data_IF_949471120097
#
_entry.id   IF_949471120097
#
_cell.length_a   1.000
_cell.length_b   1.000
_cell.length_c   1.000
_cell.angle_alpha   90.00
_cell.angle_beta   90.00
_cell.angle_gamma   90.00
#
_symmetry.space_group_name_H-M   'P 1'
#
loop_
_entity.id
_entity.type
_entity.pdbx_description
1 polymer ?
#
# COMPACT_ATOMS: atom_id res chain seq x y z
N UNK A 1 23.77 28.94 14.98
CA UNK A 1 23.19 28.38 14.05
C UNK A 1 21.76 27.55 15.02
N UNK A 2 21.12 28.34 14.30
CA UNK A 2 20.02 27.78 14.23
C UNK A 2 19.72 26.16 13.98
N UNK A 3 19.12 25.80 14.80
CA UNK A 3 19.45 23.98 14.72
C UNK A 3 18.13 23.87 13.58
N UNK A 4 18.44 23.12 12.43
CA UNK A 4 17.43 22.81 11.31
C UNK A 4 17.14 21.20 11.36
N UNK A 5 15.61 20.88 10.96
CA UNK A 5 15.13 19.84 10.85
C UNK A 5 14.82 19.56 9.55
N UNK A 6 15.12 18.74 8.90
CA UNK A 6 15.15 18.62 6.77
C UNK A 6 15.36 20.06 6.27
N UNK A 7 16.02 21.02 6.63
CA UNK A 7 16.11 21.88 5.89
C UNK A 7 15.59 23.17 6.89
N UNK A 8 14.53 23.31 7.79
CA UNK A 8 13.82 24.17 8.31
C UNK A 8 14.12 24.66 9.21
N UNK A 9 13.90 25.75 10.21
CA UNK A 9 14.22 26.27 11.06
C UNK A 9 13.49 25.19 12.36
N UNK A 10 13.95 24.46 13.50
CA UNK A 10 13.48 23.72 14.41
C UNK A 10 12.31 24.72 15.02
N UNK A 11 12.58 25.88 15.33
CA UNK A 11 11.31 26.47 16.23
C UNK A 11 10.43 26.79 15.62
N UNK A 12 10.59 26.80 14.79
CA UNK A 12 9.31 26.98 13.66
C UNK A 12 8.53 25.79 13.33
N UNK A 13 9.09 24.87 13.26
CA UNK A 13 8.54 23.03 12.97
C UNK A 13 7.78 22.64 14.72
N UNK A 14 8.51 23.30 15.77
CA UNK A 14 7.88 23.09 17.28
C UNK A 14 6.96 23.99 17.18
N UNK A 15 6.75 25.09 17.34
CA UNK A 15 5.69 26.20 17.07
C UNK A 15 4.64 25.77 16.43
N UNK A 16 4.43 25.04 15.26
CA UNK A 16 3.95 24.83 14.16
C UNK A 16 3.03 23.51 14.67
N UNK A 17 3.67 22.52 15.18
CA UNK A 17 3.26 21.29 15.62
C UNK A 17 2.15 21.97 17.49
N UNK A 18 3.00 22.67 18.03
CA UNK A 18 2.01 22.68 19.77
C UNK A 18 0.85 23.68 19.26
N UNK A 19 0.91 24.45 17.93
CA UNK A 19 -0.35 25.36 17.44
C UNK A 19 -1.55 24.61 17.16
N UNK A 20 -1.12 23.72 16.02
CA UNK A 20 -1.64 22.83 15.42
C UNK A 20 -2.47 22.03 15.97
N UNK A 21 -1.43 21.28 17.02
CA UNK A 21 -2.23 20.25 18.20
C UNK A 21 -3.69 20.83 18.89
N UNK A 22 -3.02 21.91 19.48
CA UNK A 22 -3.90 22.87 20.77
C UNK A 22 -5.15 23.13 19.67
N UNK A 23 -5.18 23.61 18.34
CA UNK A 23 -6.33 23.26 17.09
C UNK A 23 -7.24 22.69 17.27
N UNK A 24 -6.49 21.14 16.72
CA UNK A 24 -6.74 19.97 16.46
C UNK A 24 -7.70 19.67 17.94
N UNK A 25 -7.29 19.87 19.03
CA UNK A 25 -7.98 19.70 20.57
C UNK A 25 -9.07 20.31 20.45
N UNK A 26 -9.46 21.71 20.11
CA UNK A 26 -10.34 22.58 20.18
C UNK A 26 -11.60 22.29 19.53
N UNK A 27 -10.89 21.95 17.93
CA UNK A 27 -12.12 21.72 17.06
C UNK A 27 -12.78 20.06 16.91
N UNK A 28 -11.99 19.86 17.82
CA UNK A 28 -12.85 17.82 17.86
C UNK A 28 -13.10 17.80 19.14
N UNK A 29 -14.05 17.96 19.69
CA UNK A 29 -14.67 17.70 21.51
C UNK A 29 -15.57 16.27 21.50
N UNK A 30 -15.74 15.75 20.07
CA UNK A 30 -16.52 14.73 19.71
C UNK A 30 -16.23 13.60 19.88
N UNK A 31 -14.99 13.54 18.75
CA UNK A 31 -13.78 12.83 18.31
C UNK A 31 -12.99 12.47 20.00
N UNK A 32 -13.00 13.17 20.46
CA UNK A 32 -11.84 12.93 21.97
C UNK A 32 -12.82 12.77 22.71
N UNK A 33 -13.99 12.99 22.93
CA UNK A 33 -14.86 12.30 23.70
C UNK A 33 -15.21 10.66 23.07
N UNK A 34 -15.51 10.59 22.28
CA UNK A 34 -15.34 8.72 21.09
C UNK A 34 -14.15 8.27 21.97
N UNK A 35 -12.99 8.70 22.15
CA UNK A 35 -11.76 7.84 21.99
C UNK A 35 -11.53 7.64 23.34
N UNK A 36 -12.09 8.46 24.16
CA UNK A 36 -12.08 7.98 25.78
C UNK A 36 -13.28 6.61 25.97
N UNK A 37 -14.32 7.04 25.71
CA UNK A 37 -15.87 6.24 25.71
C UNK A 37 -15.17 4.49 24.81
N UNK A 38 -14.03 4.63 23.72
CA UNK A 38 -13.75 3.26 23.29
C UNK A 38 -12.58 2.96 24.04
N UNK A 39 -11.59 3.49 24.78
CA UNK A 39 -10.60 3.12 25.92
C UNK A 39 -11.82 1.84 26.62
N UNK A 40 -12.80 1.70 27.05
CA UNK A 40 -13.76 0.51 27.94
C UNK A 40 -13.69 -0.65 27.15
N UNK A 41 -13.60 -0.90 25.94
CA UNK A 41 -13.78 -2.11 25.59
C UNK A 41 -12.93 -2.56 24.35
N UNK A 42 -11.80 -1.61 23.91
CA UNK A 42 -10.43 -1.38 22.90
C UNK A 42 -9.24 -1.44 23.76
N UNK A 43 -8.37 -2.04 23.14
CA UNK A 43 -6.73 -1.68 23.66
C UNK A 43 -6.66 -0.25 22.68
N UNK A 44 -5.61 0.29 23.78
CA UNK A 44 -5.44 1.90 23.81
C UNK A 44 -6.86 2.76 22.93
N UNK A 45 -7.68 2.06 23.19
CA UNK A 45 -9.30 3.43 22.76
C UNK A 45 -9.24 2.79 21.03
N UNK A 46 -8.78 1.84 20.50
CA UNK A 46 -8.82 1.94 18.63
C UNK A 46 -8.97 0.44 18.62
N UNK A 47 -9.80 -0.29 17.67
CA UNK A 47 -9.60 -1.75 16.88
C UNK A 47 -8.47 -2.26 17.12
N UNK A 48 -7.67 -1.28 16.09
CA UNK A 48 -6.34 -1.44 15.96
C UNK A 48 -5.06 -0.47 16.04
N UNK A 49 -3.60 -1.02 16.04
CA UNK A 49 -3.07 -0.21 16.63
C UNK A 49 -2.51 1.47 15.87
N UNK A 50 -2.36 0.36 14.61
CA UNK A 50 -2.19 1.94 13.25
C UNK A 50 -2.88 3.22 13.36
N UNK A 51 -4.30 2.47 14.08
CA UNK A 51 -5.29 3.91 13.92
C UNK A 51 -4.89 4.91 14.75
N UNK A 52 -4.12 4.93 15.36
CA UNK A 52 -3.04 6.04 16.37
C UNK A 52 -1.96 6.63 15.56
N UNK A 53 -1.85 5.90 14.81
CA UNK A 53 -0.51 6.25 13.97
C UNK A 53 -0.55 7.43 13.16
N UNK A 54 -1.97 8.15 12.90
CA UNK A 54 -2.30 9.70 12.57
C UNK A 54 -1.69 10.56 13.68
N UNK A 55 -1.27 11.82 12.43
CA UNK A 55 -0.51 12.50 13.35
C UNK A 55 -1.46 13.61 14.30
N UNK A 56 -2.17 12.83 15.70
CA UNK A 56 -3.20 13.56 15.76
C UNK A 56 -2.89 12.80 17.65
N UNK A 57 -3.32 13.77 18.36
CA UNK A 57 -3.13 13.45 19.89
C UNK A 57 -4.33 12.44 20.16
N UNK A 58 -5.49 12.38 19.84
CA UNK A 58 -6.52 11.41 19.94
C UNK A 58 -6.99 11.00 18.57
N UNK A 59 -7.59 9.62 17.97
CA UNK A 59 -8.31 9.44 16.69
C UNK A 59 -9.50 10.27 16.36
N UNK A 60 -9.37 10.62 15.35
CA UNK A 60 -10.37 11.56 14.22
C UNK A 60 -11.46 10.23 14.41
N UNK A 61 -12.49 10.35 14.64
CA UNK A 61 -13.60 9.58 14.26
C UNK A 61 -14.58 10.05 13.05
N UNK A 62 -14.72 9.00 12.03
CA UNK A 62 -15.18 8.76 10.78
C UNK A 62 -16.76 8.93 10.98
N UNK A 63 -17.80 9.98 10.61
CA UNK A 63 -19.27 9.80 10.70
C UNK A 63 -19.22 9.25 9.10
N UNK A 64 -18.88 9.71 8.17
CA UNK A 64 -19.38 9.20 6.52
C UNK A 64 -18.18 9.37 5.98
N UNK A 65 -17.90 8.74 4.32
CA UNK A 65 -17.05 8.95 3.31
C UNK A 65 -17.87 8.57 1.97
N UNK A 66 -17.72 9.73 1.17
CA UNK A 66 -18.08 9.21 -0.20
C UNK A 66 -17.13 10.12 -1.23
N UNK A 67 -16.99 9.40 -2.36
CA UNK A 67 -16.15 9.75 -3.60
C UNK A 67 -14.86 10.31 -2.82
N UNK A 68 -14.15 11.10 -3.25
CA UNK A 68 -12.72 11.39 -2.74
C UNK A 68 -13.07 12.70 -1.24
N UNK A 69 -14.17 11.94 -0.31
CA UNK A 69 -14.37 13.15 0.40
C UNK A 69 -14.74 12.49 1.58
N UNK A 70 -14.03 12.50 2.91
CA UNK A 70 -14.58 12.10 4.42
C UNK A 70 -15.05 12.98 4.97
N UNK A 71 -16.26 12.52 6.01
CA UNK A 71 -16.74 13.53 7.08
C UNK A 71 -16.37 13.08 8.41
N UNK A 72 -15.93 13.97 9.89
CA UNK A 72 -15.65 13.56 10.82
C UNK A 72 -17.01 13.55 11.69
N UNK A 73 -16.56 12.82 13.00
CA UNK A 73 -17.96 12.98 13.65
C UNK A 73 -18.26 14.52 14.61
N UNK A 74 -17.36 15.45 14.05
CA UNK A 74 -17.61 17.08 14.81
C UNK A 74 -17.98 17.47 13.27
N UNK A 75 -18.55 16.93 12.35
CA UNK A 75 -19.04 17.45 11.00
C UNK A 75 -17.77 18.47 9.91
N UNK A 76 -16.33 18.15 10.45
CA UNK A 76 -15.82 18.75 9.48
C UNK A 76 -16.02 17.68 8.45
N UNK A 77 -15.64 18.08 6.89
CA UNK A 77 -15.28 17.85 5.85
C UNK A 77 -13.74 17.70 5.33
N UNK A 78 -13.61 16.49 5.00
CA UNK A 78 -11.84 16.61 4.09
C UNK A 78 -11.98 15.94 3.02
N UNK A 79 -10.85 17.05 1.96
CA UNK A 79 -10.64 15.87 0.69
C UNK A 79 -9.77 15.63 0.93
N UNK A 80 -9.91 14.09 0.86
CA UNK A 80 -9.41 12.81 1.38
C UNK A 80 -8.10 12.22 0.09
N UNK A 81 -6.67 12.49 0.35
CA UNK A 81 -5.90 12.13 -0.66
C UNK A 81 -5.05 10.73 0.15
N UNK A 82 -5.10 10.41 1.27
CA UNK A 82 -5.35 8.77 1.66
C UNK A 82 -6.08 8.08 1.25
N UNK A 83 -6.94 8.19 1.29
CA UNK A 83 -8.50 7.14 0.44
C UNK A 83 -8.14 5.70 0.70
N UNK A 84 -7.81 5.68 2.50
CA UNK A 84 -7.33 4.42 2.62
C UNK A 84 -6.85 3.72 2.74
N UNK A 85 -5.49 4.58 2.35
CA UNK A 85 -3.94 3.44 1.75
C UNK A 85 -4.50 2.95 0.65
N UNK A 86 -4.98 3.61 -0.21
CA UNK A 86 -5.08 2.66 -1.33
C UNK A 86 -6.58 1.80 -1.36
N UNK A 87 -7.23 1.67 -0.34
CA UNK A 87 -8.43 0.52 -0.46
C UNK A 87 -9.46 1.29 -0.88
N UNK A 88 -9.43 2.50 -1.00
CA UNK A 88 -10.70 3.55 -1.75
C UNK A 88 -9.93 3.89 -2.57
N UNK A 89 -8.98 3.69 -3.31
CA UNK A 89 -7.85 4.10 -4.79
C UNK A 89 -9.02 4.42 -5.52
N UNK A 90 -10.37 4.18 -5.74
CA UNK A 90 -11.56 4.31 -6.76
C UNK A 90 -12.27 5.57 -6.19
N UNK A 91 -12.38 5.82 -4.67
CA UNK A 91 -12.68 6.98 -4.27
C UNK A 91 -14.05 5.40 -3.13
N UNK A 92 -14.28 6.26 -2.13
CA UNK A 92 -15.07 6.13 -0.90
C UNK A 92 -16.64 5.54 -1.45
N UNK A 93 -16.74 4.64 -1.37
CA UNK A 93 -18.71 4.31 -1.55
C UNK A 93 -18.76 4.00 -2.99
N UNK A 94 -17.88 3.40 -4.33
CA UNK A 94 -18.05 3.59 -5.66
C UNK A 94 -19.33 3.26 -5.73
N UNK A 95 -20.68 3.89 -6.64
CA UNK A 95 -21.99 3.41 -6.62
C UNK A 95 -22.47 2.17 -6.85
N UNK A 96 -21.92 1.41 -7.84
CA UNK A 96 -21.68 -0.12 -8.72
C UNK A 96 -21.42 -0.82 -7.80
N UNK A 97 -20.76 -0.74 -6.94
CA UNK A 97 -20.17 -1.57 -5.95
C UNK A 97 -20.88 -1.22 -4.18
N UNK A 98 -21.56 -0.39 -3.68
CA UNK A 98 -22.39 -0.27 -2.88
C UNK A 98 -23.90 -0.77 -3.58
N UNK A 99 -24.35 -0.66 -4.73
CA UNK A 99 -25.25 -1.27 -5.25
C UNK A 99 -24.98 -3.01 -5.11
N UNK A 100 -24.42 -3.35 -5.30
CA UNK A 100 -23.85 -4.97 -5.24
C UNK A 100 -24.24 -4.91 -4.39
N UNK A 101 -22.71 -4.50 -3.34
CA UNK A 101 -22.86 -5.31 -1.69
C UNK A 101 -24.97 -5.17 -1.08
N UNK A 102 -25.72 -3.95 -0.97
CA UNK A 102 -26.86 -3.64 -0.85
C UNK A 102 -27.58 -5.03 -1.41
N UNK A 103 -27.67 -5.36 -2.60
CA UNK A 103 -28.32 -6.04 -3.29
C UNK A 103 -28.32 -7.41 -2.87
N UNK A 104 -26.74 -7.92 -2.10
CA UNK A 104 -26.76 -9.55 -1.72
C UNK A 104 -26.43 -9.47 -0.53
N UNK A 105 -26.67 -8.43 0.56
CA UNK A 105 -26.54 -8.48 1.85
C UNK A 105 -28.27 -9.17 2.55
N UNK A 106 -29.15 -9.36 1.29
CA UNK A 106 -30.35 -10.07 1.88
C UNK A 106 -30.44 -11.28 1.38
N UNK A 107 -29.42 -11.77 0.78
CA UNK A 107 -29.55 -12.82 0.08
C UNK A 107 -28.37 -14.15 0.46
N UNK A 108 -27.81 -13.90 1.48
CA UNK A 108 -26.57 -15.02 2.42
C UNK A 108 -25.25 -14.52 1.47
N UNK A 109 -24.20 -14.44 2.87
CA UNK A 109 -23.04 -13.88 2.39
C UNK A 109 -21.91 -14.92 1.97
N UNK A 110 -22.75 -16.04 2.98
CA UNK A 110 -20.95 -17.09 3.17
C UNK A 110 -21.95 -18.37 2.51
N UNK A 111 -21.61 -18.99 1.34
CA UNK A 111 -22.44 -20.25 0.95
C UNK A 111 -21.41 -21.60 1.53
N UNK A 112 -19.66 -21.36 1.05
CA UNK A 112 -18.94 -22.20 1.21
C UNK A 112 -18.80 -23.22 0.05
N UNK A 113 -19.87 -22.27 -1.19
CA UNK A 113 -20.01 -22.76 -2.79
C UNK A 113 -19.74 -21.89 -3.20
N UNK A 114 -19.57 -21.52 -4.66
CA UNK A 114 -18.77 -20.89 -6.07
C UNK A 114 -20.46 -20.55 -6.54
N UNK A 115 -20.53 -19.31 -6.81
CA UNK A 115 -21.72 -19.00 -7.87
C UNK A 115 -21.17 -18.60 -8.91
N UNK A 116 -21.83 -18.20 -10.05
CA UNK A 116 -21.78 -17.51 -11.52
C UNK A 116 -20.83 -16.78 -11.61
N UNK A 117 -20.54 -15.80 -10.56
CA UNK A 117 -19.96 -14.16 -10.50
C UNK A 117 -17.97 -14.55 -10.66
N UNK A 118 -17.80 -16.08 -10.62
CA UNK A 118 -16.34 -16.48 -10.55
C UNK A 118 -16.03 -16.33 -12.00
N UNK A 119 -16.87 -16.97 -12.63
CA UNK A 119 -16.60 -17.14 -14.34
C UNK A 119 -16.41 -14.97 -14.66
N UNK A 120 -17.24 -14.27 -14.75
CA UNK A 120 -16.85 -12.96 -14.82
C UNK A 120 -15.79 -12.16 -14.28
N UNK A 121 -15.52 -12.71 -12.62
CA UNK A 121 -14.51 -11.71 -11.88
C UNK A 121 -13.04 -12.77 -12.91
N UNK A 122 -13.13 -14.23 -13.00
CA UNK A 122 -12.24 -14.26 -13.69
C UNK A 122 -11.40 -13.94 -14.93
N UNK A 123 -12.37 -13.84 -15.70
CA UNK A 123 -12.09 -13.18 -17.08
C UNK A 123 -11.74 -12.00 -17.14
N UNK A 124 -12.36 -11.23 -16.14
CA UNK A 124 -12.59 -9.46 -15.71
C UNK A 124 -10.43 -9.38 -15.42
N UNK A 125 -9.99 -10.94 -14.47
CA UNK A 125 -8.96 -10.43 -13.81
C UNK A 125 -7.56 -10.93 -14.91
N UNK A 126 -8.03 -11.99 -15.68
CA UNK A 126 -7.52 -12.34 -16.97
C UNK A 126 -7.14 -11.43 -17.74
N UNK A 127 -7.71 -10.51 -18.13
CA UNK A 127 -8.15 -9.16 -19.26
C UNK A 127 -7.12 -8.25 -18.45
N UNK A 128 -7.39 -7.92 -17.38
CA UNK A 128 -6.58 -7.06 -16.73
C UNK A 128 -5.15 -7.25 -16.50
N UNK A 129 -4.84 -8.64 -16.07
CA UNK A 129 -3.24 -8.63 -15.82
C UNK A 129 -2.49 -9.59 -16.61
N UNK A 130 -3.64 -10.42 -17.69
CA UNK A 130 -2.77 -11.12 -18.40
C UNK A 130 -2.67 -12.72 -17.90
N UNK A 131 -3.15 -13.01 -16.39
CA UNK A 131 -2.70 -14.29 -16.11
C UNK A 131 -3.65 -14.98 -15.59
N UNK A 132 -3.99 -16.53 -16.01
CA UNK A 132 -5.17 -17.04 -16.85
C UNK A 132 -5.97 -17.83 -15.38
N UNK A 133 -5.07 -18.17 -14.58
CA UNK A 133 -5.43 -18.60 -13.11
C UNK A 133 -5.46 -17.23 -11.81
N UNK A 134 -6.68 -17.94 -11.04
CA UNK A 134 -6.53 -16.53 -10.10
C UNK A 134 -7.75 -17.83 -8.65
N UNK A 135 -6.77 -17.29 -7.37
CA UNK A 135 -7.69 -17.44 -6.43
C UNK A 135 -8.14 -16.12 -5.25
N UNK A 136 -8.91 -16.82 -4.52
CA UNK A 136 -9.64 -15.36 -4.02
C UNK A 136 -9.19 -15.27 -2.19
N UNK A 137 -8.63 -14.29 -1.87
CA UNK A 137 -8.71 -14.04 -0.20
C UNK A 137 -9.17 -13.15 0.27
N UNK A 138 -9.30 -13.23 1.39
CA UNK A 138 -9.98 -11.91 2.29
C UNK A 138 -8.87 -10.86 2.34
N UNK A 139 -7.69 -10.91 2.71
CA UNK A 139 -6.46 -9.97 2.69
C UNK A 139 -5.47 -10.43 1.75
N UNK A 140 -4.69 -9.27 1.43
CA UNK A 140 -3.44 -8.97 0.31
C UNK A 140 -2.40 -10.34 1.74
N UNK A 141 -2.45 -10.39 2.90
CA UNK A 141 -1.67 -10.91 3.72
C UNK A 141 -2.18 -12.49 3.39
N UNK A 142 -3.04 -12.68 3.45
CA UNK A 142 -3.37 -14.07 3.25
C UNK A 142 -3.17 -14.61 2.02
N UNK A 143 -3.30 -13.87 0.71
CA UNK A 143 -3.20 -14.00 -0.33
C UNK A 143 -0.91 -14.08 -0.63
N UNK A 144 -0.12 -13.23 0.23
CA UNK A 144 1.27 -13.26 -0.03
C UNK A 144 1.42 -14.76 1.14
N UNK A 145 1.24 -15.22 2.16
CA UNK A 145 1.31 -16.00 2.93
C UNK A 145 1.03 -17.26 1.75
N UNK A 146 -0.13 -17.67 0.90
CA UNK A 146 -0.42 -18.54 0.30
C UNK A 146 0.45 -19.21 -0.96
N UNK A 147 1.00 -17.61 -1.92
CA UNK A 147 2.11 -17.31 -2.72
C UNK A 147 3.24 -18.07 -1.98
N UNK A 148 3.99 -17.32 -1.23
CA UNK A 148 5.25 -17.87 -0.64
C UNK A 148 4.75 -19.58 0.15
N UNK A 149 3.79 -20.14 0.61
CA UNK A 149 4.00 -21.53 0.71
C UNK A 149 3.75 -22.33 -1.10
N UNK A 150 3.18 -21.66 -1.84
CA UNK A 150 3.06 -22.60 -2.95
C UNK A 150 4.61 -22.15 -3.83
N UNK A 151 5.11 -21.38 -3.71
CA UNK A 151 6.43 -21.43 -4.04
C UNK A 151 7.34 -22.07 -3.37
N UNK A 152 7.07 -22.57 -2.47
CA UNK A 152 7.97 -23.53 -1.37
C UNK A 152 7.49 -24.52 -2.31
N UNK A 153 6.47 -25.14 -2.21
CA UNK A 153 5.79 -26.49 -2.56
C UNK A 153 6.47 -26.80 -3.40
N UNK A 154 5.94 -25.67 -4.67
CA UNK A 154 7.04 -25.73 -6.45
C UNK A 154 8.08 -26.04 -6.85
N UNK A 155 8.89 -25.48 -6.02
CA UNK A 155 10.41 -25.41 -6.09
C UNK A 155 11.26 -26.23 -4.80
N UNK A 156 10.22 -26.62 -3.97
CA UNK A 156 11.13 -27.66 -2.86
C UNK A 156 12.38 -26.73 -1.55
N UNK A 157 12.15 -25.33 -2.22
CA UNK A 157 13.49 -24.27 -1.73
C UNK A 157 12.60 -23.94 -0.26
N UNK A 158 13.35 -23.92 0.83
CA UNK A 158 12.76 -23.10 2.16
C UNK A 158 12.71 -21.46 2.21
N UNK A 159 14.02 -21.15 1.16
CA UNK A 159 13.91 -19.32 1.98
C UNK A 159 13.14 -18.94 0.71
N UNK A 160 12.84 -17.49 1.24
CA UNK A 160 12.24 -16.36 0.19
C UNK A 160 13.31 -15.30 0.05
N UNK A 161 12.79 -14.26 -0.68
CA UNK A 161 13.66 -13.50 -0.65
C UNK A 161 12.64 -11.78 -0.64
N UNK A 162 13.38 -10.73 0.28
CA UNK A 162 12.43 -9.78 0.07
C UNK A 162 13.62 -8.33 0.41
N UNK A 163 13.30 -7.54 -0.53
CA UNK A 163 13.86 -6.39 -0.26
C UNK A 163 14.08 -5.41 0.69
N UNK A 164 14.90 -4.96 1.34
CA UNK A 164 14.94 -3.86 2.16
C UNK A 164 13.73 -2.66 2.52
N UNK A 165 13.07 -2.76 3.49
CA UNK A 165 11.63 -1.58 3.20
C UNK A 165 10.90 -1.99 3.17
N UNK A 166 10.34 -2.81 1.97
CA UNK A 166 8.98 -3.63 1.38
C UNK A 166 8.67 -4.31 2.72
N UNK A 167 6.64 -4.04 1.89
CA UNK A 167 6.04 -4.18 2.85
C UNK A 167 4.87 -5.32 2.12
N UNK A 168 4.43 -6.71 2.77
CA UNK A 168 3.71 -7.69 2.12
C UNK A 168 2.56 -8.00 2.82
N UNK A 169 1.93 -7.14 4.13
CA UNK A 169 1.19 -7.79 4.67
C UNK A 169 1.98 -8.21 6.06
N UNK A 170 0.93 -8.48 6.78
CA UNK A 170 1.46 -9.41 8.36
C UNK A 170 2.00 -10.91 7.85
N UNK A 171 2.74 -10.92 7.26
CA UNK A 171 3.62 -12.28 6.94
C UNK A 171 4.88 -12.45 7.58
N UNK A 172 5.09 -12.93 8.20
CA UNK A 172 6.09 -13.31 9.38
C UNK A 172 7.54 -13.32 8.47
N UNK A 173 7.42 -14.47 7.55
CA UNK A 173 8.49 -14.61 6.82
C UNK A 173 9.32 -13.03 6.14
N UNK A 174 7.90 -11.90 5.67
CA UNK A 174 8.72 -10.88 5.35
C UNK A 174 8.65 -9.80 6.20
N UNK A 175 9.09 -10.02 7.65
CA UNK A 175 9.75 -9.24 8.72
C UNK A 175 10.71 -9.21 9.29
N UNK A 176 11.67 -9.00 7.70
CA UNK A 176 13.36 -9.30 7.51
C UNK A 176 13.78 -7.55 7.38
N UNK A 177 15.21 -7.17 7.86
CA UNK A 177 15.86 -5.95 7.50
C UNK A 177 17.17 -6.01 7.01
N UNK A 178 17.33 -5.40 6.92
CA UNK A 178 19.64 -4.73 7.04
C UNK A 178 19.51 -3.92 8.05
N UNK A 179 19.86 -4.41 8.70
CA UNK A 179 21.25 -3.28 9.80
C UNK A 179 22.61 -3.25 9.77
N UNK A 180 23.14 -2.53 9.34
CA UNK A 180 24.63 -2.56 9.18
C UNK A 180 24.87 -3.62 8.29
N UNK A 181 24.85 -3.74 6.99
CA UNK A 181 24.94 -4.86 6.15
C UNK A 181 24.14 -6.47 6.88
N UNK A 182 23.58 -6.24 7.72
CA UNK A 182 23.33 -7.64 8.46
C UNK A 182 21.74 -8.11 8.23
N UNK A 183 21.28 -9.45 7.87
CA UNK A 183 19.82 -9.42 7.90
C UNK A 183 19.44 -9.69 9.23
N UNK A 184 18.65 -8.58 9.83
CA UNK A 184 18.04 -8.73 11.31
C UNK A 184 16.08 -9.36 11.06
N UNK A 185 15.29 -9.44 11.92
CA UNK A 185 14.44 -9.00 12.19
C UNK A 185 14.05 -7.86 11.72
N UNK A 186 12.86 -7.46 11.40
CA UNK A 186 11.84 -6.13 11.79
C UNK A 186 12.25 -5.37 12.88
N UNK A 187 12.39 -4.53 13.32
CA UNK A 187 12.81 -3.77 14.58
C UNK A 187 11.33 -3.63 15.08
N UNK A 188 10.93 -4.20 16.36
CA UNK A 188 9.43 -3.80 16.90
C UNK A 188 8.42 -5.02 16.54
N UNK A 189 9.23 -6.24 16.12
CA UNK A 189 8.44 -6.97 15.67
C UNK A 189 7.94 -8.04 16.83
N UNK A 190 6.91 -8.09 17.41
CA UNK A 190 6.31 -8.02 19.24
C UNK A 190 5.93 -10.35 18.79
N UNK A 191 6.22 -10.09 19.69
CA UNK A 191 6.32 -11.86 20.14
C UNK A 191 6.95 -13.08 19.03
N UNK A 192 7.68 -12.66 18.72
CA UNK A 192 8.99 -13.19 17.55
C UNK A 192 9.85 -14.25 18.55
N UNK A 193 9.48 -15.41 18.08
CA UNK A 193 10.15 -16.62 19.03
C UNK A 193 11.34 -17.50 18.08
N UNK A 194 11.33 -17.36 16.58
CA UNK A 194 12.35 -17.68 16.27
C UNK A 194 12.99 -16.81 15.10
N UNK A 195 14.11 -17.64 14.82
CA UNK A 195 15.03 -16.43 13.38
C UNK A 195 14.34 -16.52 12.64
N UNK A 196 13.71 -15.60 11.77
CA UNK A 196 13.15 -15.38 10.27
C UNK A 196 14.43 -15.44 9.38
N UNK A 197 15.73 -14.80 9.53
CA UNK A 197 16.75 -14.68 8.94
C UNK A 197 16.75 -16.34 8.28
N UNK A 198 16.74 -17.34 9.23
CA UNK A 198 17.05 -18.88 8.73
C UNK A 198 15.95 -18.78 7.11
N UNK A 199 14.90 -18.42 7.06
CA UNK A 199 13.73 -18.64 6.40
C UNK A 199 13.91 -17.44 5.28
N UNK A 200 14.40 -16.29 5.19
CA UNK A 200 14.49 -15.25 4.76
C UNK A 200 15.13 -14.45 4.01
N UNK A 201 15.72 -14.16 3.19
CA UNK A 201 16.57 -13.23 2.42
C UNK A 201 16.56 -11.84 2.54
N UNK A 202 17.47 -10.88 2.54
CA UNK A 202 17.09 -9.34 2.29
C UNK A 202 18.06 -8.93 1.71
N UNK A 203 17.75 -8.04 0.87
CA UNK A 203 18.92 -7.36 0.16
C UNK A 203 18.23 -5.14 -0.07
N UNK A 204 19.39 -4.94 -0.34
CA UNK A 204 18.44 -3.57 -1.03
C UNK A 204 17.93 -3.84 -2.61
N UNK A 205 17.18 -2.61 -2.39
CA UNK A 205 16.39 -2.47 -3.99
C UNK A 205 17.36 -1.62 -4.29
N UNK A 206 17.09 -1.87 -5.89
CA UNK A 206 18.22 -1.37 -6.63
C UNK A 206 19.73 -2.05 -6.46
N UNK A 207 20.02 -3.21 -6.09
CA UNK A 207 21.24 -3.56 -5.74
C UNK A 207 21.14 -4.87 -6.62
N UNK A 208 21.21 -4.63 -7.58
CA UNK A 208 21.58 -6.68 -8.66
C UNK A 208 22.41 -7.66 -8.33
N UNK A 209 23.70 -6.45 -7.89
CA UNK A 209 25.07 -7.52 -7.63
C UNK A 209 24.99 -8.40 -6.15
N UNK A 210 24.19 -7.81 -4.91
CA UNK A 210 23.86 -8.39 -3.94
C UNK A 210 22.51 -9.35 -3.88
N UNK A 211 21.88 -8.47 -5.53
CA UNK A 211 20.45 -9.78 -5.50
C UNK A 211 21.00 -11.16 -6.19
N UNK A 212 22.02 -11.12 -7.35
CA UNK A 212 22.79 -12.22 -7.39
C UNK A 212 23.21 -13.28 -6.97
N UNK A 213 24.35 -11.99 -5.98
CA UNK A 213 24.87 -12.77 -4.70
C UNK A 213 23.74 -14.10 -3.80
N UNK A 214 22.67 -13.35 -3.96
CA UNK A 214 21.68 -13.69 -2.84
C UNK A 214 21.17 -15.11 -3.41
N UNK A 215 20.95 -15.35 -4.71
CA UNK A 215 20.03 -15.86 -5.36
C UNK A 215 20.78 -17.55 -5.89
N UNK A 216 22.73 -17.06 -5.80
CA UNK A 216 23.41 -17.87 -6.22
C UNK A 216 23.31 -19.72 -5.65
N UNK A 217 22.96 -19.82 -4.27
CA UNK A 217 23.05 -21.08 -4.00
C UNK A 217 21.86 -21.79 -3.94
N UNK A 218 20.95 -20.96 -5.33
CA UNK A 218 19.58 -21.79 -5.89
C UNK A 218 18.47 -22.37 -4.66
N UNK A 219 18.88 -21.83 -3.12
CA UNK A 219 18.13 -22.18 -2.06
C UNK A 219 16.98 -21.06 -1.59
N UNK A 220 16.45 -20.01 -2.41
CA UNK A 220 15.31 -19.15 -2.47
C UNK A 220 14.44 -19.43 -3.31
N UNK A 221 13.40 -20.15 -2.96
CA UNK A 221 11.86 -20.16 -3.57
C UNK A 221 11.47 -19.19 -4.96
N UNK A 222 11.53 -18.07 -4.03
CA UNK A 222 11.17 -16.98 -4.82
C UNK A 222 11.34 -15.78 -4.05
N UNK A 223 11.74 -14.93 -5.09
CA UNK A 223 11.83 -12.99 -4.71
C UNK A 223 10.38 -12.92 -4.12
N UNK A 224 9.75 -12.02 -3.53
CA UNK A 224 8.66 -10.83 -3.53
C UNK A 224 8.84 -9.67 -3.77
N UNK A 225 8.10 -9.29 -4.42
CA UNK A 225 8.42 -7.56 -4.50
C UNK A 225 7.56 -6.65 -4.86
N UNK A 226 7.39 -5.21 -4.14
CA UNK A 226 6.56 -4.36 -5.05
C UNK A 226 7.38 -4.14 -6.08
N UNK A 227 6.89 -3.38 -7.21
CA UNK A 227 7.41 -3.13 -8.42
C UNK A 227 8.24 -1.53 -8.40
N UNK A 228 7.92 -0.77 -7.22
CA UNK A 228 8.08 0.15 -6.63
C UNK A 228 7.94 0.12 -4.90
N UNK A 229 8.76 0.43 -4.15
CA UNK A 229 8.74 0.11 -2.53
C UNK A 229 7.74 1.69 -2.61
N UNK A 230 6.79 1.33 -1.48
CA UNK A 230 5.56 2.47 -1.51
C UNK A 230 5.53 2.49 -0.23
N UNK A 231 5.94 1.85 0.83
CA UNK A 231 6.07 2.11 2.11
C UNK A 231 7.14 2.38 2.85
N UNK A 232 7.47 2.81 2.13
CA UNK A 232 8.92 3.98 2.79
C UNK A 232 9.45 5.06 2.09
N UNK A 233 8.78 5.95 2.00
CA UNK A 233 8.88 7.27 1.14
C UNK A 233 8.94 7.19 -0.49
N UNK A 234 8.56 5.75 -0.95
CA UNK A 234 8.57 5.40 -2.76
C UNK A 234 9.84 5.53 -2.98
N UNK A 235 10.18 4.39 -3.15
CA UNK A 235 11.57 4.48 -4.01
C UNK A 235 11.47 3.15 -5.12
N UNK A 236 11.72 3.90 -5.94
CA UNK A 236 11.51 3.98 -7.42
C UNK A 236 12.61 2.76 -8.00
N UNK A 237 12.74 1.62 -9.40
CA UNK A 237 13.24 0.82 -9.49
C UNK A 237 13.95 1.66 -10.81
N UNK A 238 15.82 1.74 -9.88
CA UNK A 238 16.36 2.08 -11.20
C UNK A 238 16.21 2.05 -12.67
N UNK A 239 16.36 1.69 -14.01
CA UNK A 239 16.79 1.61 -15.33
C UNK A 239 17.40 0.47 -15.46
N UNK A 240 16.44 -0.93 -15.99
CA UNK A 240 16.46 -1.92 -16.13
C UNK A 240 16.57 -2.54 -14.74
N UNK A 241 16.73 -2.41 -13.57
CA UNK A 241 16.81 -3.31 -12.24
C UNK A 241 15.44 -4.53 -12.61
N UNK A 242 14.34 -4.25 -12.80
CA UNK A 242 13.54 -5.28 -12.85
C UNK A 242 13.33 -5.83 -13.85
N UNK A 243 14.28 -5.89 -15.21
CA UNK A 243 14.59 -6.71 -15.96
C UNK A 243 15.98 -7.63 -15.58
N UNK A 244 16.93 -7.16 -15.21
CA UNK A 244 17.71 -7.94 -13.99
C UNK A 244 17.23 -8.89 -12.77
N UNK A 245 16.09 -8.28 -11.78
CA UNK A 245 14.97 -9.09 -11.46
C UNK A 245 14.69 -10.19 -12.03
N UNK A 246 13.77 -10.22 -13.12
CA UNK A 246 13.60 -11.13 -14.00
C UNK A 246 14.91 -11.90 -14.61
N UNK A 247 15.43 -11.79 -14.68
CA UNK A 247 16.26 -12.25 -15.63
C UNK A 247 16.99 -13.35 -14.64
N UNK A 248 17.51 -12.96 -13.20
CA UNK A 248 18.22 -13.90 -12.23
C UNK A 248 17.08 -14.85 -11.39
N UNK A 249 15.67 -14.38 -11.80
CA UNK A 249 14.85 -15.52 -11.46
C UNK A 249 15.35 -16.95 -12.19
N UNK A 250 14.52 -16.33 -13.46
CA UNK A 250 14.79 -17.36 -14.53
C UNK A 250 16.32 -17.91 -14.30
N UNK A 251 17.08 -17.45 -14.30
CA UNK A 251 18.31 -18.27 -14.34
C UNK A 251 18.77 -19.10 -13.35
N UNK A 252 18.09 -18.87 -11.88
CA UNK A 252 18.29 -19.32 -10.85
C UNK A 252 17.08 -20.61 -10.62
N UNK A 253 16.27 -20.42 -11.71
CA UNK A 253 14.59 -21.18 -11.41
C UNK A 253 13.97 -20.46 -9.98
N UNK A 254 14.18 -19.70 -9.40
CA UNK A 254 13.43 -18.51 -8.34
C UNK A 254 11.94 -18.40 -8.92
N UNK A 255 11.40 -18.10 -8.21
CA UNK A 255 10.02 -18.12 -8.12
C UNK A 255 9.78 -16.17 -8.64
N UNK A 256 9.33 -15.37 -9.30
CA UNK A 256 9.23 -14.34 -9.34
C UNK A 256 7.32 -13.94 -8.78
N UNK A 257 7.37 -13.33 -7.64
CA UNK A 257 6.35 -12.72 -6.93
C UNK A 257 6.06 -11.25 -7.21
N UNK A 258 5.03 -10.46 -7.88
CA UNK A 258 4.56 -9.25 -7.63
C UNK A 258 3.81 -9.03 -7.00
N UNK A 259 3.93 -7.78 -6.01
CA UNK A 259 2.35 -7.71 -5.23
C UNK A 259 2.18 -6.03 -5.64
N UNK A 260 1.37 -6.37 -6.01
CA UNK A 260 0.10 -4.97 -6.90
C UNK A 260 -0.67 -4.24 -6.10
N UNK A 261 -0.44 -4.26 -5.02
CA UNK A 261 -1.48 -4.00 -4.07
C UNK A 261 -1.27 -2.71 -3.75
N UNK A 262 -0.26 -1.85 -4.20
CA UNK A 262 0.10 -0.31 -3.70
C UNK A 262 0.02 0.28 -5.00
N UNK A 263 0.68 -0.18 -5.89
CA UNK A 263 1.41 -0.29 -7.79
C UNK A 263 0.02 -0.64 -8.45
N UNK A 264 -0.61 -1.20 -8.69
CA UNK A 264 -1.74 -0.85 -8.64
C UNK A 264 -2.58 0.73 -9.44
N UNK A 265 -1.66 1.41 -8.85
CA UNK A 265 -2.11 2.81 -9.38
C UNK A 265 -0.89 3.05 -10.35
N UNK A 266 -0.50 2.92 -10.54
CA UNK A 266 0.32 3.26 -12.10
C UNK A 266 -0.53 2.84 -13.41
N UNK A 267 -1.46 2.16 -13.39
CA UNK A 267 -2.36 1.95 -14.90
C UNK A 267 -3.38 0.97 -14.70
N UNK A 268 -3.73 0.76 -16.13
CA UNK A 268 -5.38 -0.81 -15.99
C UNK A 268 -3.91 -1.79 -16.12
N UNK A 269 -4.41 -2.67 -15.11
CA UNK A 269 -3.50 -3.98 -15.09
C UNK A 269 -1.99 -3.24 -13.71
N UNK A 270 -1.88 -2.82 -13.41
CA UNK A 270 -1.15 -1.99 -12.78
C UNK A 270 0.40 -1.71 -13.42
N UNK A 271 1.67 -1.48 -12.46
CA UNK A 271 2.58 -1.80 -12.93
C UNK A 271 3.14 -2.93 -13.82
N UNK A 272 3.30 -3.92 -13.36
CA UNK A 272 3.15 -4.96 -14.27
C UNK A 272 2.83 -5.16 -15.86
N UNK A 273 1.49 -4.37 -16.17
CA UNK A 273 1.35 -4.65 -17.07
C UNK A 273 1.89 -3.52 -18.08
N UNK A 274 1.83 -2.21 -17.18
CA UNK A 274 2.48 -0.61 -17.87
C UNK A 274 3.70 -0.93 -18.35
N UNK A 275 4.45 -1.84 -17.54
CA UNK A 275 6.00 -2.11 -17.94
C UNK A 275 6.05 -3.61 -18.06
N UNK A 276 5.20 -4.07 -18.93
CA UNK A 276 5.51 -5.37 -19.52
C UNK A 276 6.59 -6.59 -18.60
N UNK A 277 6.23 -6.58 -17.32
CA UNK A 277 6.92 -7.50 -16.50
C UNK A 277 6.65 -8.68 -16.54
N UNK A 278 6.43 -10.02 -16.21
CA UNK A 278 6.26 -11.38 -16.64
C UNK A 278 6.37 -11.86 -15.12
N UNK A 279 5.92 -11.62 -14.07
CA UNK A 279 5.87 -12.70 -12.62
C UNK A 279 5.36 -13.99 -12.91
N UNK A 280 5.74 -14.59 -12.62
CA UNK A 280 5.40 -16.37 -11.97
C UNK A 280 3.85 -16.25 -11.43
N UNK A 281 3.74 -15.25 -10.28
CA UNK A 281 2.58 -14.92 -9.83
C UNK A 281 2.84 -13.36 -9.12
N UNK A 282 0.99 -13.19 -9.33
CA UNK A 282 1.01 -11.74 -9.01
C UNK A 282 -0.07 -11.17 -8.06
N UNK A 283 0.06 -10.92 -6.85
CA UNK A 283 -0.89 -10.58 -5.54
C UNK A 283 -1.50 -8.87 -5.77
N UNK A 284 -2.57 -8.75 -5.77
CA UNK A 284 -3.54 -7.74 -5.22
C UNK A 284 -4.46 -7.72 -4.33
N UNK A 285 -4.10 -6.83 -3.44
CA UNK A 285 -4.94 -6.69 -2.03
C UNK A 285 -6.24 -5.32 -2.51
N UNK A 286 -6.38 -4.42 -1.48
CA UNK A 286 -6.90 -3.45 -1.05
C UNK A 286 -8.05 -2.81 -2.11
N UNK A 287 -7.80 -1.98 -3.25
CA UNK A 287 -8.76 -1.66 -3.56
C UNK A 287 -9.54 -2.80 -4.47
N UNK A 288 -8.89 -4.09 -4.72
CA UNK A 288 -10.41 -4.91 -5.85
C UNK A 288 -11.33 -5.00 -5.86
N UNK A 289 -12.17 -4.73 -4.31
CA UNK A 289 -13.72 -5.29 -4.49
C UNK A 289 -14.41 -3.67 -4.04
N UNK A 290 -13.15 -2.71 -4.48
CA UNK A 290 -14.12 -1.25 -3.80
C UNK A 290 -14.14 -1.00 -2.34
N UNK A 291 -12.73 -1.50 -1.59
CA UNK A 291 -12.92 -1.48 -0.06
C UNK A 291 -13.79 -2.49 0.56
N UNK A 292 -14.06 -3.72 0.38
CA UNK A 292 -14.22 -4.51 0.71
C UNK A 292 -13.58 -5.54 0.80
N UNK A 293 -13.39 -5.84 2.12
CA UNK A 293 -12.35 -6.97 2.28
C UNK A 293 -12.18 -7.87 1.35
N UNK A 294 -10.94 -8.44 0.42
CA UNK A 294 -10.88 -8.68 -0.24
C UNK A 294 -9.35 -8.96 -1.16
N UNK A 295 -8.58 -9.87 -1.66
CA UNK A 295 -7.33 -10.36 -2.05
C UNK A 295 -7.47 -10.86 -3.13
N UNK A 296 -6.76 -11.13 -3.75
CA UNK A 296 -6.45 -11.91 -5.60
C UNK A 296 -5.20 -12.56 -5.02
N UNK A 297 -4.59 -13.31 -5.82
CA UNK A 297 -3.33 -13.70 -6.58
C UNK A 297 -3.78 -14.50 -7.70
N UNK A 298 -2.84 -14.44 -8.97
CA UNK A 298 -3.02 -14.54 -10.58
C UNK A 298 -1.70 -15.75 -10.44
N UNK A 299 -1.64 -16.46 -11.54
CA UNK A 299 -0.28 -17.22 -11.84
C UNK A 299 -0.58 -17.51 -13.22
N UNK A 300 0.58 -17.66 -13.79
CA UNK A 300 0.71 -18.37 -15.51
C UNK A 300 0.09 -20.04 -15.10
N UNK A 301 0.23 -20.76 -16.59
CA UNK A 301 -0.27 -21.87 -16.81
C UNK A 301 0.58 -23.04 -16.18
N UNK A 302 1.76 -22.68 -16.88
CA UNK A 302 3.05 -23.02 -15.71
C UNK A 302 3.10 -23.41 -14.58
N UNK A 303 2.86 -22.01 -13.59
CA UNK A 303 2.80 -22.38 -12.38
C UNK A 303 1.63 -23.31 -12.11
N UNK A 304 0.37 -22.99 -12.40
CA UNK A 304 -1.05 -23.70 -12.11
C UNK A 304 -0.75 -25.11 -12.21
N UNK A 305 -0.25 -25.82 -13.22
CA UNK A 305 0.42 -27.27 -13.40
C UNK A 305 1.19 -27.35 -12.69
N UNK A 306 2.05 -26.95 -12.12
CA UNK A 306 2.93 -27.19 -10.83
C UNK A 306 2.17 -26.83 -9.71
N UNK A 307 1.21 -26.44 -9.42
CA UNK A 307 0.73 -26.39 -8.40
C UNK A 307 -0.34 -27.26 -8.02
N UNK A 308 -0.96 -27.95 -9.12
CA UNK A 308 -1.91 -28.83 -9.16
C UNK A 308 -0.72 -30.38 -9.13
N UNK A 309 0.57 -30.73 -9.42
CA UNK A 309 1.67 -31.59 -9.01
C UNK A 309 1.62 -31.84 -7.64
N UNK A 310 2.27 -30.08 -7.26
CA UNK A 310 2.26 -30.25 -5.76
C UNK A 310 1.34 -30.95 -4.80
N UNK A 311 0.04 -30.31 -5.28
CA UNK A 311 -1.40 -30.86 -4.51
C UNK A 311 -1.22 -32.54 -4.50
N UNK A 312 -0.97 -32.80 -5.83
CA UNK A 312 -1.32 -34.49 -5.75
C UNK A 312 -0.32 -34.95 -4.82
N UNK A 313 0.94 -34.60 -4.97
CA UNK A 313 2.67 -35.26 -4.36
C UNK A 313 2.03 -34.78 -2.34
N UNK A 314 1.47 -34.10 -2.41
CA UNK A 314 0.92 -33.76 -0.59
C UNK A 314 -0.33 -34.88 -0.11
N UNK A 315 -0.37 -35.47 -1.04
CA UNK A 315 -1.53 -36.62 -0.77
C UNK A 315 -3.39 -36.36 -0.84
N UNK A 316 -4.04 -37.21 0.34
CA UNK A 316 -5.14 -36.65 0.75
C UNK A 316 -5.73 -35.62 1.40
N UNK A 317 -5.81 -34.48 0.24
CA UNK A 317 -5.72 -32.74 0.87
C UNK A 317 -4.58 -32.12 1.28
N UNK A 318 -4.87 -30.48 1.24
CA UNK A 318 -3.50 -30.06 1.60
C UNK A 318 -3.92 -29.05 2.54
N UNK A 319 -3.37 -28.55 3.92
CA UNK A 319 -3.86 -27.61 4.56
C UNK A 319 -3.17 -26.42 4.55
N UNK A 320 -3.59 -25.63 5.29
CA UNK A 320 -2.54 -23.98 5.34
C UNK A 320 -2.70 -22.86 4.42
N UNK A 321 -3.44 -23.19 3.62
CA UNK A 321 -4.27 -22.14 2.50
C UNK A 321 -5.60 -22.49 2.54
N UNK A 322 -6.01 -20.72 2.27
CA UNK A 322 -7.46 -20.51 2.13
C UNK A 322 -8.33 -20.22 3.93
N UNK A 323 -8.98 -19.69 4.39
CA UNK A 323 -9.94 -19.53 5.22
C UNK A 323 -11.53 -20.04 4.98
N UNK A 324 -12.05 -20.00 5.96
CA UNK A 324 -13.82 -20.33 5.63
C UNK A 324 -14.49 -19.10 5.12
N UNK A 325 -14.03 -17.59 5.35
CA UNK A 325 -14.43 -16.73 4.86
C UNK A 325 -14.12 -15.95 3.36
N UNK A 326 -12.31 -16.61 2.76
CA UNK A 326 -12.08 -16.37 1.58
C UNK A 326 -13.30 -16.53 0.34
N UNK A 327 -13.36 -16.27 -0.70
CA UNK A 327 -14.05 -16.70 -1.60
C UNK A 327 -15.58 -16.10 -1.62
N UNK A 328 -16.03 -15.73 -0.38
CA UNK A 328 -17.59 -16.00 -0.32
C UNK A 328 -18.14 -14.76 -1.08
N UNK A 329 -19.67 -14.76 -1.17
CA UNK A 329 -20.45 -14.26 -2.63
C UNK A 329 -20.41 -12.86 -2.37
N UNK A 330 -20.19 -12.44 -0.89
CA UNK A 330 -20.19 -10.44 -1.35
C UNK A 330 -18.73 -9.96 -2.04
N UNK A 331 -17.76 -11.08 -1.49
CA UNK A 331 -16.49 -10.31 -2.52
C UNK A 331 -16.60 -10.34 -3.93
N UNK A 332 -17.33 -11.48 -4.40
CA UNK A 332 -17.42 -11.71 -6.14
C UNK A 332 -18.43 -10.78 -6.37
N UNK A 333 -19.20 -10.55 -5.81
CA UNK A 333 -20.60 -9.56 -5.87
C UNK A 333 -19.89 -7.55 -6.33
N UNK A 334 -18.84 -7.91 -5.05
CA UNK A 334 -18.06 -6.28 -5.05
C UNK A 334 -17.07 -6.38 -5.62
N UNK A 335 -16.30 -7.52 -6.36
CA UNK A 335 -15.22 -7.58 -7.23
C UNK A 335 -15.94 -7.39 -8.50
N UNK A 336 -16.80 -8.23 -8.73
CA UNK A 336 -17.43 -8.26 -10.35
C UNK A 336 -17.96 -6.62 -10.84
N UNK A 337 -18.72 -5.92 -9.66
CA UNK A 337 -18.88 -4.70 -10.18
C UNK A 337 -18.02 -3.56 -9.94
N UNK A 338 -16.75 -3.81 -8.92
CA UNK A 338 -15.91 -3.00 -9.60
C UNK A 338 -14.74 -3.18 -10.42
N UNK A 339 -14.52 -4.67 -10.53
CA UNK A 339 -13.63 -4.53 -12.05
C UNK A 339 -14.51 -4.08 -13.10
N UNK A 340 -15.72 -4.58 -13.47
CA UNK A 340 -16.66 -4.39 -14.59
C UNK A 340 -16.71 -2.59 -14.82
N UNK A 341 -16.82 -1.87 -13.54
CA UNK A 341 -17.51 -0.59 -13.60
C UNK A 341 -16.58 0.91 -13.08
N UNK A 342 -15.48 -0.42 -12.18
CA UNK A 342 -14.82 1.14 -11.41
C UNK A 342 -13.29 1.12 -11.81
N UNK A 343 -12.77 -0.25 -12.00
CA UNK A 343 -11.46 -0.05 -12.19
C UNK A 343 -11.35 -0.21 -13.69
N UNK A 344 -11.55 0.88 -14.29
CA UNK A 344 -12.07 0.50 -16.37
C UNK A 344 -10.77 1.69 -16.70
N UNK A 345 -10.19 1.58 -17.69
CA UNK A 345 -9.51 2.59 -18.65
C UNK A 345 -9.14 3.86 -18.18
N UNK A 346 -11.09 4.69 -18.42
CA UNK A 346 -11.34 5.64 -18.22
C UNK A 346 -10.99 6.01 -16.43
N UNK A 347 -10.79 5.69 -15.80
CA UNK A 347 -10.47 5.34 -14.50
C UNK A 347 -9.06 6.41 -14.49
N UNK A 348 -8.31 5.09 -14.97
CA UNK A 348 -6.96 6.26 -14.71
C UNK A 348 -6.63 6.93 -15.78
N UNK A 349 -7.18 7.10 -16.84
CA UNK A 349 -7.24 8.42 -18.18
C UNK A 349 -7.60 9.68 -17.01
N UNK A 350 -8.54 9.60 -16.34
CA UNK A 350 -8.65 10.96 -15.12
C UNK A 350 -7.29 10.81 -14.52
N UNK A 351 -7.09 9.79 -13.53
CA UNK A 351 -6.25 10.03 -12.28
C UNK A 351 -4.57 10.30 -12.84
N UNK A 352 -4.29 9.59 -13.99
CA UNK A 352 -2.93 10.14 -14.27
C UNK A 352 -2.53 11.30 -14.22
N UNK A 353 -3.22 12.18 -15.16
CA UNK A 353 -2.47 13.04 -15.57
C UNK A 353 -3.01 14.05 -14.08
N UNK A 354 -3.60 13.82 -13.50
CA UNK A 354 -4.41 14.96 -11.92
C UNK A 354 -3.19 14.69 -10.84
N UNK A 355 -2.75 13.02 -10.99
CA UNK A 355 -1.81 12.89 -10.34
C UNK A 355 -0.41 13.49 -10.36
N UNK A 356 -0.12 14.06 -11.91
CA UNK A 356 1.52 14.45 -11.81
C UNK A 356 0.99 15.95 -11.91
N UNK A 357 0.11 16.46 -11.70
CA UNK A 357 -0.44 18.21 -11.95
C UNK A 357 -0.11 18.01 -10.37
N UNK A 358 -0.55 17.60 -9.37
CA UNK A 358 -0.12 17.70 -8.12
C UNK A 358 1.28 17.56 -7.74
N UNK A 359 1.78 16.29 -8.32
CA UNK A 359 3.71 16.29 -8.15
C UNK A 359 4.21 17.69 -8.30
N UNK A 360 3.74 18.05 -9.80
CA UNK A 360 4.40 18.96 -9.89
C UNK A 360 3.89 20.52 -9.42
N UNK A 361 2.98 20.39 -8.71
CA UNK A 361 2.73 21.44 -8.45
C UNK A 361 2.96 21.34 -6.83
N UNK A 362 3.29 20.27 -6.25
CA UNK A 362 3.82 20.38 -4.89
C UNK A 362 5.33 20.26 -4.53
N UNK A 363 6.09 19.85 -5.62
CA UNK A 363 7.75 20.31 -6.05
C UNK A 363 7.99 21.68 -6.44
N UNK A 364 6.80 22.58 -7.30
CA UNK A 364 6.75 23.73 -7.32
C UNK A 364 6.65 24.79 -6.04
N UNK A 365 5.85 24.44 -5.38
CA UNK A 365 5.86 24.90 -3.95
C UNK A 365 7.47 25.05 -3.14
N UNK A 366 7.89 23.59 -3.44
CA UNK A 366 9.25 22.89 -2.50
C UNK A 366 10.20 23.93 -3.20
N UNK A 367 10.46 23.94 -4.00
CA UNK A 367 11.44 24.54 -5.10
C UNK A 367 11.38 26.14 -5.30
N UNK A 368 10.62 26.80 -5.09
CA UNK A 368 10.15 28.09 -4.74
C UNK A 368 10.74 28.78 -3.49
N UNK A 369 10.60 27.70 -2.64
CA UNK A 369 11.16 28.29 -1.40
C UNK A 369 12.77 27.85 -1.32
N UNK A 370 13.13 27.37 -1.93
CA UNK A 370 14.57 26.31 -1.55
C UNK A 370 14.62 25.32 -0.55
N UNK A 371 14.04 24.78 -0.35
CA UNK A 371 13.68 23.58 1.22
C UNK A 371 14.04 22.36 0.21
N UNK A 372 15.62 21.72 0.81
CA UNK A 372 15.83 20.99 0.99
C UNK A 372 15.03 19.66 0.57
N UNK A 373 13.80 19.32 -0.62
CA UNK A 373 13.31 17.88 -1.00
C UNK A 373 12.67 18.16 -2.23
N UNK A 374 11.96 16.58 -2.25
CA UNK A 374 12.12 16.17 -3.22
C UNK A 374 10.74 15.57 -3.94
N UNK A 375 9.91 15.49 -4.69
CA UNK A 375 8.72 14.44 -4.82
C UNK A 375 8.94 13.10 -6.03
N UNK A 376 8.19 12.34 -5.61
CA UNK A 376 8.55 10.99 -6.57
C UNK A 376 7.09 10.57 -6.48
N UNK A 377 6.72 10.67 -7.95
CA UNK A 377 5.53 9.92 -8.63
C UNK A 377 5.35 8.74 -9.27
N UNK A 378 4.55 7.86 -8.82
CA UNK A 378 4.12 6.57 -9.69
C UNK A 378 2.83 6.26 -9.88
N UNK A 379 2.03 6.45 -11.23
CA UNK A 379 0.79 6.58 -11.49
C UNK A 379 0.07 7.58 -10.56
N UNK A 380 -1.05 7.01 -10.16
CA UNK A 380 -1.87 8.04 -9.25
C UNK A 380 -1.51 8.40 -7.97
N UNK A 381 -0.22 8.39 -7.62
CA UNK A 381 0.29 8.34 -6.31
C UNK A 381 1.57 8.94 -6.40
N UNK A 382 1.73 10.03 -5.55
CA UNK A 382 2.77 10.86 -5.57
C UNK A 382 3.39 11.43 -3.75
N UNK A 383 4.64 11.47 -3.58
CA UNK A 383 4.90 11.53 -2.00
C UNK A 383 5.75 12.73 -2.65
N UNK A 384 6.02 13.82 -1.50
CA UNK A 384 7.41 14.10 -0.92
C UNK A 384 8.19 14.15 0.22
N UNK A 385 9.25 13.81 -0.23
CA UNK A 385 10.21 13.14 0.67
C UNK A 385 11.06 14.47 1.75
N UNK A 386 11.22 14.71 2.77
CA UNK A 386 12.17 15.94 3.30
C UNK A 386 13.56 15.69 3.27
N UNK A 387 14.00 15.03 1.98
CA UNK A 387 15.39 15.04 1.94
C UNK A 387 15.60 15.94 0.70
N UNK A 388 16.73 15.96 -0.03
CA UNK A 388 16.97 16.54 -1.26
C UNK A 388 17.26 15.86 -2.49
N UNK A 389 17.97 14.16 -2.28
CA UNK A 389 17.99 13.31 -3.35
C UNK A 389 17.05 12.18 -2.84
N UNK A 390 16.54 11.36 -4.05
CA UNK A 390 15.35 10.74 -4.16
C UNK A 390 15.98 9.06 -3.51
N UNK A 391 15.59 8.56 -2.74
CA UNK A 391 16.09 7.45 -2.14
C UNK A 391 16.37 6.32 -3.02
N UNK A 392 17.61 5.97 -3.58
CA UNK A 392 17.42 4.96 -4.25
C UNK A 392 17.30 2.91 -3.89
N UNK A 393 17.49 3.44 -2.69
CA UNK A 393 17.14 1.87 -1.67
C UNK A 393 15.92 1.86 -0.07
N UNK A 394 15.48 1.18 -0.05
CA UNK A 394 15.35 1.18 1.61
C UNK A 394 15.90 1.75 2.77
N UNK A 395 17.22 1.60 2.83
CA UNK A 395 18.12 2.29 3.89
C UNK A 395 17.83 3.40 3.89
N UNK A 396 18.15 4.09 2.20
CA UNK A 396 18.12 5.45 2.18
C UNK A 396 17.07 6.21 2.38
N UNK A 397 16.04 5.44 2.07
CA UNK A 397 14.84 6.35 2.45
C UNK A 397 14.12 6.11 3.67
N UNK A 398 14.64 5.30 4.68
CA UNK A 398 14.79 5.35 5.72
C UNK A 398 15.56 6.67 6.93
N UNK A 399 15.94 7.00 6.23
CA UNK A 399 16.99 8.06 6.97
C UNK A 399 16.35 9.61 6.12
N UNK A 400 15.80 9.27 5.29
CA UNK A 400 15.07 10.61 5.18
C UNK A 400 13.76 10.90 5.61
N UNK A 401 13.30 10.38 6.28
CA UNK A 401 11.92 10.23 7.35
C UNK A 401 12.37 11.05 8.30
N UNK A 402 11.75 12.13 8.29
CA UNK A 402 11.50 13.26 9.71
C UNK A 402 10.49 13.68 10.24
N UNK A 403 10.17 12.84 11.28
CA UNK A 403 8.97 12.60 11.88
C UNK A 403 8.21 14.18 12.63
N UNK A 404 9.29 14.44 13.33
CA UNK A 404 8.79 15.80 13.62
C UNK A 404 8.18 17.11 12.72
N UNK A 405 9.11 17.34 11.02
CA UNK A 405 8.43 17.74 10.16
C UNK A 405 7.42 17.32 9.41
N UNK A 406 7.24 15.90 9.55
CA UNK A 406 5.55 14.96 8.52
C UNK A 406 4.80 15.44 9.84
N UNK A 407 4.72 15.66 10.79
CA UNK A 407 3.99 15.71 11.86
C UNK A 407 3.52 16.75 12.19
N UNK A 408 4.02 17.79 11.92
CA UNK A 408 3.75 19.62 11.39
C UNK A 408 2.96 19.84 10.51
N UNK A 409 3.52 19.27 9.01
CA UNK A 409 2.94 19.21 7.70
C UNK A 409 1.54 19.00 8.26
N UNK A 410 1.47 17.62 8.20
CA UNK A 410 0.32 16.68 8.75
C UNK A 410 -0.94 17.05 9.23
N UNK A 411 -0.26 17.47 10.42
CA UNK A 411 -1.39 18.27 11.37
C UNK A 411 -2.07 20.03 10.87
N UNK A 412 -1.24 20.38 10.02
CA UNK A 412 -1.57 21.68 8.92
C UNK A 412 -2.44 21.46 8.23
N UNK A 413 -2.38 20.05 7.49
CA UNK A 413 -3.18 19.88 6.29
C UNK A 413 -4.44 19.62 7.45
N UNK A 414 -4.59 18.80 8.17
CA UNK A 414 -5.81 18.20 8.85
C UNK A 414 -6.66 18.87 8.95
N UNK A 415 -6.02 20.29 10.00
CA UNK A 415 -6.84 21.28 10.36
C UNK A 415 -7.25 21.98 9.21
N UNK A 416 -6.99 21.99 8.11
CA UNK A 416 -7.41 22.69 7.25
C UNK A 416 -7.96 21.81 5.72
N UNK A 417 -8.90 20.90 6.76
CA UNK A 417 -9.88 19.92 5.52
C UNK A 417 -9.33 19.13 4.66
N UNK A 418 -7.88 18.80 4.99
CA UNK A 418 -7.26 17.78 3.82
C UNK A 418 -6.36 16.89 4.10
N UNK A 419 -7.05 15.86 3.83
CA UNK A 419 -6.03 14.29 4.44
C UNK A 419 -5.16 13.62 3.61
N UNK A 420 -4.54 13.21 3.67
CA UNK A 420 -2.87 12.62 3.40
C UNK A 420 -3.37 11.22 4.44
N UNK A 421 -1.67 10.37 3.62
CA UNK A 421 -1.60 9.74 4.06
C UNK A 421 -0.68 9.60 5.61
N UNK A 422 -1.02 8.90 6.98
CA UNK A 422 -0.62 8.87 8.30
C UNK A 422 0.75 8.31 8.47
N UNK A 423 1.34 7.67 7.45
CA UNK A 423 2.52 7.19 7.86
C UNK A 423 3.79 7.76 7.08
N UNK A 424 3.84 8.11 5.94
CA UNK A 424 4.74 9.15 5.24
C UNK A 424 3.75 10.27 4.54
N UNK A 425 4.42 11.14 3.59
CA UNK A 425 3.78 12.04 2.97
C UNK A 425 3.01 11.59 1.84
N UNK A 426 2.39 10.42 1.19
CA UNK A 426 1.78 10.14 0.07
C UNK A 426 0.73 10.88 0.03
N UNK A 427 0.06 10.83 -1.23
CA UNK A 427 -1.30 11.09 -1.71
C UNK A 427 -1.59 10.78 -2.79
N UNK A 428 -2.41 10.25 -3.09
CA UNK A 428 -3.53 9.62 -4.19
C UNK A 428 -4.56 10.36 -4.50
N UNK A 429 -4.65 10.48 -6.15
CA UNK A 429 -5.76 10.69 -7.00
C UNK A 429 -6.85 9.84 -7.19
N UNK A 430 -7.90 10.05 -7.33
CA UNK A 430 -9.21 8.92 -7.92
C UNK A 430 -10.18 9.56 -8.66
N UNK A 431 -10.74 8.79 -9.19
CA UNK A 431 -11.05 9.20 -10.69
C UNK A 431 -12.64 10.21 -10.06
N UNK A 432 -12.57 10.32 -9.05
CA UNK A 432 -13.52 11.51 -8.55
C UNK A 432 -13.04 12.56 -7.85
N UNK A 433 -11.62 12.91 -8.07
CA UNK A 433 -11.20 13.85 -7.28
C UNK A 433 -10.91 14.49 -8.50
N UNK A 434 -11.16 15.98 -8.27
CA UNK A 434 -11.27 17.68 -8.52
C UNK A 434 -9.77 17.82 -8.86
N UNK A 435 -10.04 18.69 -9.99
CA UNK A 435 -8.86 19.71 -10.11
C UNK A 435 -8.62 20.87 -9.02
N UNK A 436 -9.93 21.72 -8.54
CA UNK A 436 -10.06 22.32 -7.30
C UNK A 436 -9.50 21.82 -5.89
N UNK A 437 -9.92 20.21 -5.65
CA UNK A 437 -9.21 19.63 -4.75
C UNK A 437 -7.67 19.72 -4.97
N UNK A 438 -7.04 19.21 -6.07
CA UNK A 438 -5.70 19.47 -6.30
C UNK A 438 -4.95 20.56 -6.04
N UNK A 439 -5.28 21.72 -6.38
CA UNK A 439 -4.90 23.13 -6.28
C UNK A 439 -5.30 23.65 -4.99
N UNK A 440 -6.04 23.08 -4.59
CA UNK A 440 -6.55 23.40 -2.84
C UNK A 440 -5.65 22.61 -2.00
N UNK A 441 -4.80 21.54 -2.06
CA UNK A 441 -3.53 20.99 -1.57
C UNK A 441 -2.69 21.32 -1.73
N UNK A 442 -1.73 22.18 -3.26
CA UNK A 442 -1.06 22.33 -3.51
C UNK A 442 -0.71 23.45 -2.73
N UNK A 443 -1.95 24.53 -2.97
CA UNK A 443 -1.59 25.91 -1.93
C UNK A 443 -1.63 25.64 -0.96
N UNK A 444 -2.11 24.64 -0.21
CA UNK A 444 -2.25 24.46 1.74
C UNK A 444 -0.74 24.31 1.68
N UNK A 445 -0.15 23.29 0.85
CA UNK A 445 0.87 22.75 0.85
C UNK A 445 2.30 23.97 1.07
N UNK A 446 2.12 24.61 -0.25
CA UNK A 446 2.59 26.50 -0.13
C UNK A 446 2.49 26.99 1.29
N UNK A 447 1.51 27.64 1.76
CA UNK A 447 1.19 28.31 2.65
C UNK A 447 1.72 27.54 4.13
N UNK A 448 1.55 26.06 4.30
CA UNK A 448 2.68 25.24 5.09
C UNK A 448 4.34 25.47 5.13
N UNK A 449 4.44 25.36 4.11
CA UNK A 449 5.94 25.99 4.05
C UNK A 449 6.58 27.10 4.04
N UNK A 450 5.55 28.39 3.98
CA UNK A 450 5.97 29.44 3.58
C UNK A 450 6.26 29.43 5.54
N UNK A 451 5.08 29.67 6.21
CA UNK A 451 5.22 29.28 7.55
C UNK A 451 6.57 28.33 8.30
N UNK A 452 6.53 27.69 8.03
CA UNK A 452 7.93 26.33 8.77
C UNK A 452 8.92 27.10 7.96
N UNK A 453 9.35 28.10 6.72
CA UNK A 453 10.58 28.62 6.71
C UNK A 453 10.51 29.66 7.00
N UNK A 454 9.59 30.72 7.58
CA UNK A 454 9.97 32.15 7.96
C UNK A 454 10.79 32.09 9.35
#
# INVERSE_FOLDING_TARGET
MASLEAGLPKKQVDAMIKRETDRYIQSNPISRQLGLDARKNWVKGVPHHWMLDWSTPFPLFVADAKGANLTDADGHVYDDFCLGDTGSMFGHSPEPVAKAIAAQASRGLTYMLPTEDIITVGAALERMFGLPFWQVTTTATDANRFVLRWCRAITRRPKILVFHGAYHGAVDDTFVRLKDGKEIHRPGLIGQVYDLTVNSKVVEFNDVAALEKALKDRDVACVITEPALTNIGMVLPQPGFLDDVQRLCRETGTLLVIDETHTISTGYGGYTRSHGLKPDFLTLGKPVAGGLPAAVFGCTAEIAERMRAAETEAGSGYSGMGTTLSANVLQFKAMRANLEQVMIPAAYEHMLPLSEKLARGIEGEIKRRNIPWHVSNVGARAEFVCAPERPRNGSEAQAAMHGPVELAVHLYLLNRGLLIAPFHNMTLVSPVTTEAQVNRLVSTIGNCLDELAA
#
